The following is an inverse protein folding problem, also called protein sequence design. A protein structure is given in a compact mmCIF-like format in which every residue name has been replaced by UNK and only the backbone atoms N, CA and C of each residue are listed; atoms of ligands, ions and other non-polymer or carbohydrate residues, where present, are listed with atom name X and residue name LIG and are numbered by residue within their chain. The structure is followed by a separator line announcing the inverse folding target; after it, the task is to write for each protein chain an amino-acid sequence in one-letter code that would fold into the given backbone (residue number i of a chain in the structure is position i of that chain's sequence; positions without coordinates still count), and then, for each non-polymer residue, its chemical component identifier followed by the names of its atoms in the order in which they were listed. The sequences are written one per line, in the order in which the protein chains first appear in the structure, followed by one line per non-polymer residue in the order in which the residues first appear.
data_IF_338278134051
#
_entry.id   IF_338278134051
#
_cell.length_a   1.000
_cell.length_b   1.000
_cell.length_c   1.000
_cell.angle_alpha   90.00
_cell.angle_beta   90.00
_cell.angle_gamma   90.00
#
_symmetry.space_group_name_H-M   'P 1'
#
loop_
_entity.id
_entity.type
_entity.pdbx_description
1 polymer ?
#
# COMPACT_ATOMS: atom_id res chain seq x y z
N UNK A 1 20.31 31.17 -22.16
CA UNK A 1 20.51 29.49 -22.87
C UNK A 1 20.35 28.91 -21.56
N UNK A 2 21.14 28.49 -20.23
CA UNK A 2 21.38 28.50 -18.98
C UNK A 2 19.80 27.70 -18.56
N UNK A 3 18.55 28.47 -18.81
CA UNK A 3 17.49 28.50 -18.08
C UNK A 3 16.54 26.91 -18.62
N UNK A 4 16.61 27.01 -19.57
CA UNK A 4 15.79 25.61 -20.16
C UNK A 4 16.46 24.08 -19.68
N UNK A 5 18.04 24.26 -19.34
CA UNK A 5 18.25 22.92 -19.14
C UNK A 5 17.79 22.23 -17.62
N UNK A 6 17.22 23.03 -16.83
CA UNK A 6 17.38 22.63 -15.46
C UNK A 6 15.83 21.88 -15.50
N UNK A 7 14.93 22.28 -16.43
CA UNK A 7 13.35 21.36 -16.48
C UNK A 7 13.41 19.87 -17.08
N UNK A 8 14.06 19.85 -18.37
CA UNK A 8 14.56 18.57 -18.27
C UNK A 8 15.65 17.77 -18.08
N UNK A 9 16.87 18.38 -16.52
CA UNK A 9 17.55 17.09 -15.91
C UNK A 9 16.67 17.26 -14.77
N UNK A 10 15.67 18.04 -14.38
CA UNK A 10 15.23 18.45 -12.80
C UNK A 10 13.84 16.91 -13.40
N UNK A 11 13.14 16.84 -14.47
CA UNK A 11 12.15 15.83 -15.32
C UNK A 11 13.21 14.78 -14.76
N UNK A 12 14.11 14.74 -15.17
CA UNK A 12 15.26 13.45 -15.60
C UNK A 12 15.75 13.16 -14.71
N UNK A 13 16.16 13.23 -13.30
CA UNK A 13 16.14 13.16 -11.86
C UNK A 13 14.69 12.89 -10.92
N UNK A 14 13.99 13.17 -11.85
CA UNK A 14 12.53 13.07 -10.54
C UNK A 14 11.44 12.23 -11.17
N UNK A 15 12.16 11.52 -12.45
CA UNK A 15 11.31 10.32 -12.99
C UNK A 15 11.46 9.20 -12.23
N UNK A 16 10.42 8.15 -12.39
CA UNK A 16 10.87 6.32 -12.38
C UNK A 16 11.36 5.96 -13.39
N UNK A 17 12.62 5.32 -13.43
CA UNK A 17 13.39 4.99 -14.22
C UNK A 17 13.55 3.43 -14.06
N UNK A 18 13.26 2.76 -14.72
CA UNK A 18 13.63 1.53 -15.02
C UNK A 18 15.04 0.88 -16.11
N UNK A 19 15.88 1.47 -15.35
CA UNK A 19 17.22 1.53 -15.30
C UNK A 19 18.30 1.57 -14.55
N UNK A 20 19.06 0.40 -14.90
CA UNK A 20 20.52 0.26 -13.84
C UNK A 20 21.08 1.61 -13.41
N UNK A 21 21.69 2.35 -12.54
CA UNK A 21 21.88 3.80 -12.12
C UNK A 21 23.07 3.79 -12.43
N UNK A 22 24.30 3.02 -12.64
CA UNK A 22 25.69 3.18 -12.87
C UNK A 22 25.52 3.50 -14.54
N UNK A 23 24.65 3.00 -15.18
CA UNK A 23 24.46 2.98 -16.43
C UNK A 23 23.67 4.13 -17.17
N UNK A 24 22.95 5.00 -15.96
CA UNK A 24 21.81 5.95 -16.24
C UNK A 24 23.11 7.30 -15.96
N UNK A 25 24.24 7.33 -14.50
CA UNK A 25 25.33 7.83 -14.69
C UNK A 25 25.72 8.34 -15.82
N UNK A 26 26.43 6.80 -16.70
CA UNK A 26 27.22 7.06 -17.69
C UNK A 26 26.56 8.19 -18.85
N UNK A 27 25.51 8.13 -19.01
CA UNK A 27 25.04 9.02 -20.46
C UNK A 27 24.27 9.94 -19.76
N UNK A 28 24.24 10.84 -18.59
CA UNK A 28 23.49 11.87 -17.84
C UNK A 28 24.84 12.83 -18.69
N UNK A 29 25.88 13.22 -19.02
CA UNK A 29 26.62 14.38 -19.65
C UNK A 29 26.15 14.13 -20.67
N UNK A 30 25.60 13.71 -21.65
CA UNK A 30 24.92 13.54 -23.30
C UNK A 30 23.82 13.92 -22.67
N UNK A 31 23.10 13.40 -21.77
CA UNK A 31 21.71 13.77 -21.69
C UNK A 31 21.39 15.31 -21.64
N UNK A 32 22.52 15.57 -20.78
CA UNK A 32 22.82 17.07 -20.48
C UNK A 32 23.03 18.19 -21.28
N UNK A 33 23.00 17.62 -22.68
CA UNK A 33 23.84 18.28 -24.01
C UNK A 33 22.23 18.34 -24.48
N UNK A 34 21.61 17.94 -24.68
CA UNK A 34 20.16 17.64 -25.34
C UNK A 34 19.72 19.34 -25.26
N UNK A 35 20.10 19.52 -26.79
CA UNK A 35 19.33 21.03 -26.68
C UNK A 35 17.41 20.78 -26.74
N UNK A 36 17.22 21.79 -25.43
CA UNK A 36 16.09 22.02 -25.57
C UNK A 36 15.38 22.83 -26.45
N UNK A 37 16.30 23.51 -26.90
CA UNK A 37 15.61 24.28 -28.27
C UNK A 37 15.14 23.61 -29.76
N UNK A 38 15.60 22.05 -29.13
CA UNK A 38 14.83 21.46 -30.69
C UNK A 38 13.08 21.16 -30.64
N UNK A 39 12.58 21.21 -29.00
CA UNK A 39 11.42 20.72 -28.84
C UNK A 39 10.20 22.14 -28.44
N UNK A 40 10.97 23.30 -29.16
CA UNK A 40 10.37 24.61 -29.55
C UNK A 40 9.83 25.04 -30.73
N UNK A 41 8.53 24.28 -31.01
CA UNK A 41 7.77 24.15 -32.53
C UNK A 41 7.78 26.21 -33.05
N UNK A 42 8.92 26.75 -33.71
CA UNK A 42 8.71 27.10 -34.96
C UNK A 42 8.19 26.31 -36.32
N UNK A 43 7.34 26.90 -36.45
CA UNK A 43 6.25 26.89 -37.65
C UNK A 43 6.71 26.61 -38.96
N UNK A 44 7.29 25.79 -39.16
CA UNK A 44 7.62 25.51 -40.87
C UNK A 44 7.35 24.24 -41.16
N UNK A 45 6.67 23.81 -41.98
CA UNK A 45 6.03 22.53 -42.01
C UNK A 45 6.77 22.09 -43.24
N UNK A 46 8.28 21.74 -42.61
CA UNK A 46 9.34 20.82 -43.33
C UNK A 46 8.84 19.66 -43.24
N UNK A 47 8.42 18.50 -43.29
CA UNK A 47 8.31 17.20 -43.11
C UNK A 47 9.03 16.35 -42.30
N UNK A 48 9.08 16.80 -40.55
CA UNK A 48 9.78 16.18 -40.02
C UNK A 48 10.32 14.86 -40.10
N UNK A 49 11.77 13.94 -40.23
CA UNK A 49 11.67 12.93 -40.55
C UNK A 49 11.65 12.20 -38.83
N UNK A 50 10.84 11.27 -39.44
CA UNK A 50 10.21 10.59 -38.19
C UNK A 50 10.81 9.59 -37.06
N UNK A 51 12.11 9.96 -37.41
CA UNK A 51 13.18 9.49 -36.11
C UNK A 51 14.62 9.87 -36.52
N UNK A 52 15.00 10.31 -35.55
CA UNK A 52 16.58 11.24 -35.89
C UNK A 52 17.62 10.40 -34.67
N UNK A 53 18.72 10.54 -34.77
CA UNK A 53 20.28 10.26 -33.85
C UNK A 53 20.55 11.67 -33.73
N UNK A 54 21.23 11.31 -32.52
CA UNK A 54 22.03 12.47 -32.00
C UNK A 54 23.23 11.91 -31.57
N UNK A 55 24.30 12.34 -32.08
CA UNK A 55 25.81 12.22 -31.83
C UNK A 55 26.36 13.56 -30.80
N UNK A 56 27.32 13.19 -29.50
CA UNK A 56 27.89 14.49 -29.03
C UNK A 56 29.51 14.37 -29.21
N UNK A 57 29.75 14.71 -30.35
CA UNK A 57 31.28 14.54 -30.46
C UNK A 57 31.83 16.12 -30.14
N UNK A 58 33.03 16.04 -29.54
CA UNK A 58 33.00 17.26 -29.20
C UNK A 58 32.84 18.29 -28.44
N UNK A 59 31.74 18.41 -27.41
CA UNK A 59 30.90 19.16 -27.06
C UNK A 59 29.63 20.06 -27.79
N UNK A 60 29.74 19.33 -29.25
CA UNK A 60 28.77 19.88 -30.33
C UNK A 60 27.75 18.65 -30.46
N UNK A 61 25.91 19.12 -30.13
CA UNK A 61 25.64 18.06 -30.41
C UNK A 61 25.17 18.21 -31.80
N UNK A 62 25.11 16.99 -32.72
CA UNK A 62 25.03 16.84 -34.24
C UNK A 62 23.47 15.88 -34.26
N UNK A 63 22.31 16.37 -35.12
CA UNK A 63 21.32 15.54 -35.82
C UNK A 63 21.44 14.77 -36.77
N UNK A 64 21.14 14.00 -37.05
CA UNK A 64 21.05 12.79 -38.36
C UNK A 64 19.96 12.57 -38.89
N UNK A 65 19.44 13.05 -39.68
CA UNK A 65 17.80 12.54 -40.34
C UNK A 65 17.61 11.11 -40.82
N UNK A 66 18.94 10.55 -40.93
CA UNK A 66 18.89 8.95 -40.75
C UNK A 66 20.27 8.33 -39.78
N UNK A 67 19.62 7.08 -39.45
CA UNK A 67 20.82 6.01 -38.87
C UNK A 67 22.25 5.87 -39.64
N UNK A 68 21.81 5.52 -40.86
CA UNK A 68 23.04 5.17 -41.48
C UNK A 68 24.56 6.55 -41.64
N UNK A 69 23.59 7.91 -41.19
CA UNK A 69 25.14 8.72 -40.93
C UNK A 69 25.26 9.81 -39.86
N UNK A 70 24.61 8.95 -38.53
CA UNK A 70 25.16 8.59 -37.43
C UNK A 70 26.55 8.16 -36.70
N UNK A 71 27.22 9.33 -36.26
CA UNK A 71 28.69 8.68 -35.93
C UNK A 71 28.21 7.69 -34.95
N UNK A 72 29.46 6.95 -34.76
CA UNK A 72 29.49 5.77 -33.66
C UNK A 72 29.41 6.21 -32.18
N UNK A 73 28.21 5.69 -31.53
CA UNK A 73 28.05 6.32 -30.16
C UNK A 73 27.31 6.75 -29.68
N UNK A 74 26.28 7.39 -30.91
CA UNK A 74 24.78 8.29 -31.38
C UNK A 74 23.62 7.25 -30.52
N UNK A 75 22.91 8.31 -30.18
CA UNK A 75 21.60 7.64 -29.49
C UNK A 75 20.24 7.74 -30.58
N UNK A 76 19.41 7.08 -30.93
CA UNK A 76 18.36 7.40 -31.60
C UNK A 76 17.31 8.04 -30.91
N UNK A 77 16.21 8.56 -31.15
CA UNK A 77 15.40 9.20 -30.41
C UNK A 77 14.03 9.45 -31.49
N UNK A 78 12.91 8.21 -30.83
CA UNK A 78 11.79 7.91 -31.34
C UNK A 78 10.69 8.82 -30.80
N UNK A 79 9.83 10.30 -31.23
CA UNK A 79 9.12 10.52 -30.71
C UNK A 79 8.06 10.15 -31.50
N UNK A 80 7.17 9.65 -29.82
CA UNK A 80 5.57 9.31 -29.83
C UNK A 80 4.72 10.59 -29.46
N UNK A 81 4.24 10.94 -30.63
CA UNK A 81 3.76 12.33 -30.22
C UNK A 81 2.32 11.92 -30.82
N UNK A 82 0.95 12.89 -30.07
CA UNK A 82 -0.40 12.73 -30.36
C UNK A 82 -0.98 11.28 -30.58
N UNK A 83 -2.15 11.04 -30.75
CA UNK A 83 -2.52 9.90 -30.44
C UNK A 83 -2.04 8.71 -31.33
N UNK A 84 -2.09 7.38 -30.02
CA UNK A 84 -0.95 6.19 -30.37
C UNK A 84 -1.60 5.27 -31.37
N UNK A 85 -2.13 5.36 -32.36
CA UNK A 85 -2.75 4.19 -33.35
C UNK A 85 -2.42 3.01 -33.58
N UNK A 86 -2.73 1.79 -34.12
CA UNK A 86 -1.99 0.66 -33.63
C UNK A 86 -1.26 0.41 -35.66
N UNK A 87 -2.10 0.93 -36.62
CA UNK A 87 -1.72 1.29 -38.13
C UNK A 87 -1.19 3.01 -38.02
N UNK A 88 -0.67 3.37 -39.24
CA UNK A 88 -0.41 4.36 -39.99
C UNK A 88 -1.53 5.03 -40.04
N UNK A 89 -1.82 6.42 -39.90
CA UNK A 89 -2.86 6.98 -40.48
C UNK A 89 -2.51 8.36 -40.19
N UNK A 90 -2.75 8.96 -41.86
CA UNK A 90 -3.15 10.50 -41.65
C UNK A 90 -1.23 11.33 -41.56
N UNK A 91 -0.26 10.40 -42.22
CA UNK A 91 1.17 10.75 -41.73
C UNK A 91 1.82 10.68 -40.56
N UNK A 92 1.10 10.11 -39.37
CA UNK A 92 1.66 9.75 -38.02
C UNK A 92 1.59 8.36 -38.25
N UNK A 93 3.49 7.85 -37.70
CA UNK A 93 3.31 6.39 -37.63
C UNK A 93 2.49 5.69 -36.18
N UNK A 94 2.28 4.24 -36.62
CA UNK A 94 1.36 3.68 -35.98
C UNK A 94 2.55 2.82 -35.21
N UNK A 95 1.85 2.05 -33.85
CA UNK A 95 3.08 1.70 -33.31
C UNK A 95 3.35 0.28 -33.92
N UNK A 96 3.25 -0.51 -35.00
CA UNK A 96 3.76 -1.20 -35.87
C UNK A 96 5.27 -0.85 -36.49
N UNK A 97 5.05 0.45 -36.99
CA UNK A 97 6.04 1.19 -37.48
C UNK A 97 6.98 1.84 -36.34
N UNK A 98 6.69 2.58 -35.46
CA UNK A 98 7.89 2.82 -34.31
C UNK A 98 8.09 1.43 -33.82
N UNK A 99 7.63 0.13 -34.00
CA UNK A 99 8.01 -0.75 -33.72
C UNK A 99 9.28 -1.30 -34.38
N UNK A 100 9.43 -1.10 -35.84
CA UNK A 100 10.25 -1.20 -36.95
C UNK A 100 11.39 -0.07 -36.78
N UNK A 101 10.72 1.34 -36.43
CA UNK A 101 12.32 2.17 -35.61
C UNK A 101 12.88 1.78 -34.60
N UNK A 102 12.76 1.41 -33.91
CA UNK A 102 13.10 0.98 -32.35
C UNK A 102 13.95 -0.03 -32.80
N UNK A 103 13.80 -1.44 -33.72
CA UNK A 103 14.67 -2.36 -34.21
C UNK A 103 15.30 -2.31 -35.29
N UNK A 104 15.13 -0.98 -36.16
CA UNK A 104 16.76 -0.27 -36.91
C UNK A 104 16.95 0.44 -35.88
N UNK A 105 16.97 0.56 -34.96
CA UNK A 105 17.95 1.18 -33.64
C UNK A 105 18.79 0.39 -33.17
N UNK A 106 18.11 -0.56 -32.85
CA UNK A 106 18.72 -1.49 -31.76
C UNK A 106 19.65 -2.61 -33.00
N UNK A 107 19.35 -2.48 -33.86
CA UNK A 107 20.63 -3.57 -34.74
C UNK A 107 21.78 -2.43 -34.98
N UNK A 108 21.45 -1.07 -35.40
CA UNK A 108 22.36 -0.34 -35.81
C UNK A 108 24.09 -0.08 -35.13
N UNK A 109 25.24 -0.16 -35.70
CA UNK A 109 26.06 -0.07 -35.22
C UNK A 109 26.88 0.85 -34.31
N UNK A 110 26.56 1.83 -35.01
CA UNK A 110 26.77 3.67 -34.39
C UNK A 110 26.05 3.21 -33.55
N UNK A 111 24.71 3.23 -32.98
CA UNK A 111 23.67 3.79 -31.83
C UNK A 111 23.99 2.34 -30.69
N UNK A 112 23.61 3.49 -29.73
CA UNK A 112 24.26 2.97 -28.36
C UNK A 112 22.89 2.47 -27.25
N UNK A 113 22.10 3.83 -27.81
CA UNK A 113 20.52 3.72 -26.91
C UNK A 113 19.90 4.51 -27.44
N UNK A 114 18.35 4.52 -26.89
CA UNK A 114 17.04 4.79 -27.05
C UNK A 114 16.62 6.21 -26.50
N UNK A 115 16.10 6.96 -27.10
CA UNK A 115 15.20 8.41 -25.98
C UNK A 115 14.27 8.14 -26.74
N UNK A 116 12.93 7.59 -26.00
CA UNK A 116 11.99 7.88 -26.67
C UNK A 116 10.97 8.76 -25.87
N UNK A 117 10.69 9.98 -26.91
CA UNK A 117 10.35 11.25 -26.68
C UNK A 117 8.68 11.06 -26.76
N UNK A 118 7.95 11.03 -25.74
CA UNK A 118 6.85 10.68 -25.26
C UNK A 118 5.85 11.94 -25.37
N UNK A 119 5.07 12.08 -26.29
CA UNK A 119 4.26 13.38 -25.76
C UNK A 119 2.35 13.07 -26.52
N UNK A 120 2.19 11.89 -26.01
CA UNK A 120 0.82 11.55 -26.64
C UNK A 120 -0.06 11.74 -25.62
N UNK A 121 -1.66 12.47 -25.89
CA UNK A 121 -2.37 13.07 -25.74
C UNK A 121 -2.91 11.59 -24.76
N UNK A 122 -2.85 10.15 -24.19
CA UNK A 122 -3.23 9.71 -23.12
C UNK A 122 -4.56 9.02 -23.26
N UNK A 123 -5.23 8.85 -24.36
CA UNK A 123 -6.16 8.72 -24.55
C UNK A 123 -6.35 7.26 -24.70
N UNK A 124 -6.62 6.79 -23.27
CA UNK A 124 -6.88 4.94 -23.49
C UNK A 124 -7.81 4.83 -24.75
N UNK A 125 -7.42 3.29 -25.30
CA UNK A 125 -8.36 3.06 -26.05
C UNK A 125 -9.84 2.91 -25.91
N UNK A 126 -10.82 3.12 -26.62
CA UNK A 126 -12.19 3.47 -25.97
C UNK A 126 -12.41 1.74 -25.09
N UNK A 127 -12.03 0.81 -25.19
CA UNK A 127 -12.15 -0.30 -24.75
C UNK A 127 -11.68 -0.37 -23.06
N UNK A 128 -12.77 0.16 -22.56
CA UNK A 128 -12.49 0.41 -20.46
C UNK A 128 -11.09 0.11 -20.01
N UNK A 129 -10.60 1.57 -19.80
CA UNK A 129 -9.72 1.44 -18.65
C UNK A 129 -10.02 1.12 -17.72
N UNK A 130 -9.25 -0.07 -17.17
CA UNK A 130 -9.41 -0.71 -15.80
C UNK A 130 -9.08 0.27 -15.07
N UNK A 131 -9.68 1.30 -13.93
CA UNK A 131 -9.43 2.60 -13.26
C UNK A 131 -9.12 1.95 -11.86
N UNK A 132 -7.93 1.44 -11.60
CA UNK A 132 -7.92 0.37 -10.17
C UNK A 132 -8.23 1.44 -8.97
N UNK A 133 -8.07 2.84 -9.18
CA UNK A 133 -9.01 3.34 -7.89
C UNK A 133 -10.92 2.83 -7.21
N UNK A 134 -11.11 2.24 -8.82
CA UNK A 134 -12.59 1.98 -8.44
C UNK A 134 -12.46 0.69 -7.81
N UNK A 135 -11.40 -0.22 -7.87
CA UNK A 135 -11.35 -1.40 -7.60
C UNK A 135 -11.52 -1.99 -5.71
N UNK A 136 -11.01 -0.54 -5.21
CA UNK A 136 -10.83 -0.48 -3.57
C UNK A 136 -11.73 0.36 -3.18
N UNK A 137 -11.99 -0.19 -1.91
CA UNK A 137 -13.29 0.81 -1.50
C UNK A 137 -12.83 2.30 -1.02
N UNK A 138 -13.39 3.57 -1.34
CA UNK A 138 -13.31 4.90 -1.09
C UNK A 138 -13.33 5.15 0.74
N UNK A 139 -12.32 4.95 0.82
CA UNK A 139 -11.27 4.74 2.14
C UNK A 139 -10.32 5.64 2.54
N UNK A 140 -9.90 6.21 3.56
CA UNK A 140 -8.82 7.12 4.24
C UNK A 140 -8.18 5.94 4.31
N UNK A 141 -6.45 6.69 3.66
CA UNK A 141 -5.65 5.68 4.42
C UNK A 141 -5.06 5.28 6.05
N UNK A 142 -5.45 6.43 6.80
CA UNK A 142 -5.89 6.33 8.48
C UNK A 142 -6.49 5.54 8.46
N UNK A 143 -7.84 5.47 8.00
CA UNK A 143 -9.27 4.38 8.22
C UNK A 143 -8.76 3.09 7.77
N UNK A 144 -8.04 3.06 6.66
CA UNK A 144 -7.34 1.97 6.57
C UNK A 144 -6.51 0.81 7.28
N UNK A 145 -5.51 1.65 7.87
CA UNK A 145 -4.81 1.40 8.71
C UNK A 145 -5.12 1.03 9.68
N UNK A 146 -6.26 1.66 10.55
CA UNK A 146 -7.03 1.30 12.03
C UNK A 146 -7.86 0.32 11.61
N UNK A 147 -8.47 -0.02 10.53
CA UNK A 147 -9.21 -1.51 10.33
C UNK A 147 -8.27 -2.51 10.10
N UNK A 148 -7.40 -2.74 9.42
CA UNK A 148 -6.04 -3.76 9.68
C UNK A 148 -5.92 -3.56 11.04
N UNK A 149 -5.12 -2.45 11.43
CA UNK A 149 -5.13 -2.67 13.40
C UNK A 149 -5.99 -3.61 13.70
N UNK A 150 -7.48 -3.09 13.83
CA UNK A 150 -8.74 -3.69 14.48
C UNK A 150 -8.82 -5.20 14.47
N UNK A 151 -8.60 -5.57 12.86
CA UNK A 151 -8.54 -6.79 12.52
C UNK A 151 -7.63 -7.71 12.93
N UNK A 152 -6.15 -7.63 13.15
CA UNK A 152 -5.39 -8.32 13.49
C UNK A 152 -4.61 -8.06 14.60
N UNK A 153 -4.68 -6.94 15.66
CA UNK A 153 -4.19 -6.52 16.52
C UNK A 153 -2.51 -6.58 16.55
N UNK A 154 -2.80 -4.92 16.04
CA UNK A 154 -1.32 -4.82 15.11
C UNK A 154 -1.22 -3.33 15.86
N UNK A 155 0.33 -3.37 15.76
CA UNK A 155 1.13 -1.64 16.47
C UNK A 155 1.67 -1.12 15.20
N UNK A 156 1.72 -0.17 14.85
CA UNK A 156 2.08 0.81 14.26
C UNK A 156 2.85 1.71 14.78
N UNK A 157 4.18 1.78 14.57
CA UNK A 157 5.58 2.33 14.71
C UNK A 157 6.56 3.40 13.63
N UNK A 158 6.09 4.65 13.53
CA UNK A 158 6.51 5.31 12.18
C UNK A 158 7.68 6.03 12.63
N UNK A 159 8.64 5.09 12.29
CA UNK A 159 10.43 6.10 12.14
C UNK A 159 10.47 7.13 11.11
N UNK A 160 9.45 8.09 11.74
CA UNK A 160 9.74 9.46 10.92
C UNK A 160 11.52 9.65 9.84
N UNK A 161 12.09 9.44 11.59
CA UNK A 161 13.73 10.01 10.91
C UNK A 161 14.09 9.14 9.50
N UNK A 162 13.84 7.62 9.55
CA UNK A 162 14.26 6.80 8.31
C UNK A 162 13.37 6.08 7.51
N UNK A 163 12.32 6.21 7.82
CA UNK A 163 10.61 6.61 6.47
C UNK A 163 10.40 4.98 6.96
N UNK A 164 10.43 4.97 7.90
CA UNK A 164 10.37 2.96 8.20
C UNK A 164 8.83 3.08 8.66
N UNK A 165 7.92 2.11 8.53
CA UNK A 165 6.28 1.85 9.18
C UNK A 165 7.32 0.50 9.92
N UNK A 166 6.85 0.24 10.67
CA UNK A 166 7.07 -1.30 11.48
C UNK A 166 5.67 -1.44 11.71
N UNK A 167 5.34 -2.71 11.30
CA UNK A 167 3.96 -3.52 11.90
C UNK A 167 4.02 -4.65 12.53
N UNK A 168 3.62 -4.71 13.99
CA UNK A 168 3.71 -5.43 14.82
C UNK A 168 2.90 -6.14 15.43
N UNK A 169 3.00 -7.32 16.23
CA UNK A 169 1.85 -7.70 16.63
C UNK A 169 1.49 -7.18 18.21
N UNK A 170 0.05 -7.23 18.49
CA UNK A 170 0.25 -6.89 20.20
C UNK A 170 0.91 -8.14 20.99
N UNK A 171 0.71 -9.23 20.51
CA UNK A 171 1.44 -10.35 21.39
C UNK A 171 2.76 -10.21 21.61
N UNK A 172 3.52 -9.67 20.37
CA UNK A 172 4.98 -9.74 20.17
C UNK A 172 5.57 -8.45 21.05
N UNK A 173 4.56 -7.23 21.24
CA UNK A 173 4.63 -6.26 22.09
C UNK A 173 5.07 -6.78 23.19
N UNK A 174 3.84 -7.89 23.75
CA UNK A 174 3.85 -8.22 25.36
C UNK A 174 5.04 -9.10 25.54
N UNK A 175 5.59 -9.79 24.98
CA UNK A 175 6.73 -10.84 24.94
C UNK A 175 8.01 -9.86 24.99
N UNK A 176 8.15 -9.16 24.18
CA UNK A 176 9.46 -7.76 24.38
C UNK A 176 10.00 -7.50 25.02
N UNK A 177 11.36 -7.78 25.80
CA UNK A 177 12.03 -8.03 27.21
C UNK A 177 12.13 -6.51 27.47
N UNK A 178 12.47 -5.67 26.32
CA UNK A 178 12.82 -4.20 26.21
C UNK A 178 12.31 -3.39 26.50
N UNK A 179 13.15 -2.34 27.15
CA UNK A 179 11.94 -1.17 28.28
C UNK A 179 12.91 0.04 27.92
N UNK A 180 12.65 1.56 28.21
CA UNK A 180 12.65 2.63 28.78
C UNK A 180 12.30 2.73 30.07
N UNK A 181 13.13 2.97 31.19
CA UNK A 181 13.20 3.10 32.51
C UNK A 181 12.87 5.19 32.70
N UNK A 182 12.05 5.47 33.05
CA UNK A 182 11.48 6.47 33.20
C UNK A 182 11.08 6.64 35.08
N UNK A 183 11.82 5.57 35.99
CA UNK A 183 11.49 5.99 37.33
C UNK A 183 11.47 7.51 37.86
N UNK A 184 13.17 7.56 37.34
CA UNK A 184 13.44 9.12 37.98
C UNK A 184 12.40 9.87 37.54
N UNK A 185 11.43 10.21 36.14
CA UNK A 185 11.06 11.21 35.75
C UNK A 185 9.70 11.25 35.76
N UNK A 186 9.03 10.12 36.77
CA UNK A 186 7.83 9.46 37.08
C UNK A 186 7.55 10.46 38.25
N UNK A 187 6.09 11.02 38.49
CA UNK A 187 5.71 11.42 40.11
C UNK A 187 5.18 9.91 40.83
N UNK A 188 5.91 9.82 42.18
CA UNK A 188 5.73 8.50 43.26
C UNK A 188 3.87 8.38 43.05
N UNK A 189 2.94 9.68 43.33
CA UNK A 189 2.23 9.47 43.44
C UNK A 189 1.33 8.88 42.07
N UNK A 190 0.40 8.44 42.53
CA UNK A 190 -1.10 7.92 41.16
C UNK A 190 -2.19 7.74 41.98
N UNK A 191 -3.02 7.82 40.63
CA UNK A 191 -4.37 7.08 40.96
C UNK A 191 -4.70 5.67 39.81
N UNK A 192 -5.41 5.13 40.59
CA UNK A 192 -5.56 3.86 39.87
C UNK A 192 -7.36 3.60 39.48
N UNK A 193 -7.72 3.31 38.03
CA UNK A 193 -9.38 3.36 38.01
C UNK A 193 -9.67 1.95 38.12
N UNK A 194 -10.81 1.92 38.77
CA UNK A 194 -11.10 0.17 38.84
C UNK A 194 -11.80 0.58 38.25
N UNK A 195 -11.62 -0.55 36.84
CA UNK A 195 -12.80 -0.79 35.58
C UNK A 195 -13.82 -2.23 36.09
N UNK A 196 -14.57 -2.28 36.48
CA UNK A 196 -14.97 -3.69 36.33
C UNK A 196 -15.10 -4.69 34.90
N UNK A 197 -14.69 -5.34 35.05
CA UNK A 197 -14.11 -5.94 33.42
C UNK A 197 -15.12 -7.58 33.35
N UNK A 198 -16.14 -6.82 32.10
CA UNK A 198 -17.32 -7.53 31.90
C UNK A 198 -17.06 -8.01 30.38
N UNK A 199 -15.23 -8.63 30.10
CA UNK A 199 -15.37 -9.13 29.04
C UNK A 199 -15.38 -8.19 27.85
N UNK A 200 -15.08 -9.29 26.72
CA UNK A 200 -14.34 -8.49 25.73
C UNK A 200 -15.03 -9.06 23.96
N UNK A 201 -15.82 -8.07 23.20
CA UNK A 201 -16.26 -9.07 21.89
C UNK A 201 -15.27 -8.52 20.92
N UNK A 202 -14.79 -9.20 20.21
CA UNK A 202 -14.11 -9.05 18.80
C UNK A 202 -15.22 -8.88 17.43
N UNK A 203 -15.33 -8.12 16.62
CA UNK A 203 -16.49 -7.24 15.89
C UNK A 203 -15.88 -6.83 14.68
N UNK A 204 -16.78 -7.86 13.43
CA UNK A 204 -15.98 -7.30 12.00
C UNK A 204 -17.68 -7.00 11.37
N UNK A 205 -17.44 -5.68 10.64
CA UNK A 205 -18.31 -4.89 10.16
C UNK A 205 -18.81 -6.07 9.08
N UNK A 206 -20.29 -6.22 9.58
CA UNK A 206 -21.37 -6.92 8.58
C UNK A 206 -22.24 -6.00 7.36
N UNK A 207 -22.14 -5.97 6.29
CA UNK A 207 -22.59 -5.31 5.44
C UNK A 207 -24.24 -5.48 5.65
N UNK A 208 -25.47 -4.46 5.91
CA UNK A 208 -26.85 -4.69 6.13
C UNK A 208 -27.01 -4.76 4.27
N UNK A 209 -26.58 -4.53 3.57
CA UNK A 209 -27.32 -4.49 1.90
C UNK A 209 -26.72 -5.85 0.93
N UNK A 210 -25.78 -6.53 1.55
CA UNK A 210 -25.89 -8.02 1.06
C UNK A 210 -26.91 -9.00 1.28
N UNK A 211 -27.34 -9.44 0.67
CA UNK A 211 -28.20 -10.19 0.90
C UNK A 211 -28.08 -11.94 1.27
N UNK A 212 -26.49 -12.12 1.07
CA UNK A 212 -25.92 -13.27 1.49
C UNK A 212 -25.86 -13.11 3.38
N UNK A 213 -25.64 -11.78 3.59
CA UNK A 213 -25.25 -11.78 5.08
C UNK A 213 -27.20 -11.83 5.60
N UNK A 214 -27.97 -11.78 4.95
CA UNK A 214 -29.42 -12.01 5.44
C UNK A 214 -29.92 -13.31 5.41
N UNK A 215 -29.25 -14.42 4.47
CA UNK A 215 -29.32 -15.82 4.46
C UNK A 215 -29.06 -16.25 5.14
N UNK A 216 -27.16 -16.30 5.66
CA UNK A 216 -26.68 -17.37 5.41
C UNK A 216 -25.72 -17.00 7.25
N UNK A 217 -25.33 -17.59 7.77
CA UNK A 217 -25.31 -17.70 9.20
C UNK A 217 -23.64 -16.91 9.16
N UNK A 218 -23.93 -15.22 9.75
CA UNK A 218 -22.77 -14.09 10.32
C UNK A 218 -22.21 -14.21 11.57
N UNK A 219 -22.74 -15.25 11.85
CA UNK A 219 -21.63 -15.44 13.60
C UNK A 219 -20.25 -15.34 13.46
N UNK A 220 -19.27 -15.60 12.81
CA UNK A 220 -18.27 -15.63 12.50
C UNK A 220 -17.35 -13.92 12.33
N UNK A 221 -17.99 -13.26 12.00
CA UNK A 221 -18.28 -12.00 12.54
C UNK A 221 -18.03 -11.63 13.87
N UNK A 222 -18.23 -11.81 14.96
CA UNK A 222 -18.86 -11.45 16.30
C UNK A 222 -17.58 -12.32 16.73
N UNK A 223 -17.29 -12.47 18.02
CA UNK A 223 -16.21 -13.39 18.90
C UNK A 223 -16.24 -12.93 20.29
N UNK A 224 -16.66 -13.53 21.23
CA UNK A 224 -17.08 -13.39 22.77
C UNK A 224 -15.92 -13.77 23.87
N UNK A 225 -15.63 -12.89 24.59
CA UNK A 225 -14.32 -13.78 25.58
C UNK A 225 -15.35 -12.99 26.79
N UNK A 226 -15.76 -13.69 27.75
CA UNK A 226 -16.32 -13.51 28.88
C UNK A 226 -17.28 -13.08 28.39
N UNK A 227 -18.20 -11.81 29.53
CA UNK A 227 -19.39 -11.52 29.24
C UNK A 227 -19.72 -10.29 28.26
N UNK A 228 -18.45 -10.50 27.19
CA UNK A 228 -18.38 -9.39 26.57
C UNK A 228 -18.84 -8.03 26.35
N UNK A 229 -18.70 -7.18 27.54
CA UNK A 229 -18.91 -6.38 27.99
C UNK A 229 -18.13 -4.64 26.80
N UNK A 230 -16.79 -4.62 26.48
CA UNK A 230 -16.33 -4.47 25.64
C UNK A 230 -15.97 -4.32 24.44
N UNK A 231 -16.62 -4.07 23.55
CA UNK A 231 -16.51 -4.11 22.43
C UNK A 231 -15.26 -3.40 21.19
N UNK A 232 -14.87 -4.42 20.60
CA UNK A 232 -13.32 -4.03 19.57
C UNK A 232 -13.71 -3.97 18.34
N UNK A 233 -14.59 -2.69 17.71
CA UNK A 233 -15.58 -3.07 16.00
C UNK A 233 -14.17 -2.89 15.19
N UNK A 234 -14.10 -3.32 14.14
CA UNK A 234 -13.18 -3.12 12.67
C UNK A 234 -13.82 -2.83 11.78
N UNK A 235 -13.62 -1.65 11.05
CA UNK A 235 -14.70 -1.83 9.64
C UNK A 235 -14.22 -2.62 8.69
N UNK A 236 -12.94 -3.58 8.44
CA UNK A 236 -12.28 -4.62 7.84
C UNK A 236 -13.23 -5.68 7.96
N UNK A 237 -14.04 -6.82 7.04
CA UNK A 237 -14.60 -7.57 7.13
C UNK A 237 -13.81 -8.76 6.32
N UNK A 238 -14.47 -10.02 6.09
CA UNK A 238 -13.79 -10.75 5.07
C UNK A 238 -15.82 -11.39 4.30
N UNK A 239 -15.34 -12.43 3.19
CA UNK A 239 -16.92 -12.64 2.24
C UNK A 239 -16.87 -13.73 3.18
N UNK A 240 -18.51 -14.58 2.58
CA UNK A 240 -18.78 -15.93 3.48
C UNK A 240 -17.94 -16.61 1.72
N UNK A 241 -17.66 -18.00 2.15
CA UNK A 241 -17.81 -18.86 1.44
C UNK A 241 -18.41 -19.90 0.99
N UNK A 242 -18.70 -19.86 -0.33
CA UNK A 242 -19.74 -20.65 -1.34
C UNK A 242 -19.38 -21.62 -2.15
N UNK A 243 -19.70 -22.02 -2.44
CA UNK A 243 -19.96 -23.36 -3.69
C UNK A 243 -20.69 -23.50 -4.89
N UNK A 244 -19.94 -22.60 -5.54
CA UNK A 244 -21.00 -22.69 -6.91
C UNK A 244 -20.52 -23.22 -7.94
N UNK A 245 -21.79 -24.28 -8.28
CA UNK A 245 -21.96 -24.84 -9.38
C UNK A 245 -21.76 -24.25 -11.16
N UNK A 246 -20.84 -24.43 -11.73
CA UNK A 246 -20.84 -23.93 -13.21
C UNK A 246 -20.25 -25.00 -14.46
N UNK A 247 -20.73 -25.18 -15.77
CA UNK A 247 -20.19 -26.16 -15.96
C UNK A 247 -19.87 -27.43 -16.01
N UNK A 248 -20.77 -28.14 -15.14
CA UNK A 248 -20.31 -29.62 -14.70
C UNK A 248 -19.15 -29.55 -13.68
N UNK A 249 -18.83 -28.15 -13.04
CA UNK A 249 -17.66 -28.30 -11.59
C UNK A 249 -18.13 -27.18 -10.76
N UNK A 250 -17.67 -27.70 -9.64
CA UNK A 250 -17.92 -26.45 -8.83
C UNK A 250 -17.08 -25.80 -8.14
N UNK A 251 -16.34 -24.82 -7.36
CA UNK A 251 -15.66 -24.42 -6.80
C UNK A 251 -16.26 -23.26 -5.61
N UNK A 252 -14.83 -23.25 -4.75
CA UNK A 252 -15.31 -22.97 -3.39
C UNK A 252 -14.72 -21.56 -3.77
N UNK A 253 -15.53 -20.36 -3.89
CA UNK A 253 -15.12 -18.90 -3.63
C UNK A 253 -15.93 -17.73 -2.79
N UNK A 254 -14.88 -17.13 -2.49
CA UNK A 254 -15.45 -15.61 -1.82
C UNK A 254 -16.81 -15.55 -2.67
N UNK A 255 -17.95 -14.71 -1.52
CA UNK A 255 -19.41 -14.67 -2.23
C UNK A 255 -20.09 -13.70 -1.43
N UNK A 256 -20.33 -12.44 -2.64
CA UNK A 256 -21.51 -11.47 -2.32
C UNK A 256 -22.54 -11.44 -2.81
N UNK A 257 -23.98 -10.66 -2.18
CA UNK A 257 -25.04 -10.52 -3.13
C UNK A 257 -25.23 -9.39 -2.85
N UNK A 258 -24.52 -7.96 -3.52
CA UNK A 258 -24.46 -6.82 -3.44
C UNK A 258 -24.49 -6.43 -4.23
N UNK A 259 -25.23 -4.90 -5.04
CA UNK A 259 -25.19 -4.69 -6.29
C UNK A 259 -23.67 -3.52 -5.94
N UNK A 260 -22.93 -3.91 -7.24
CA UNK A 260 -21.70 -3.24 -7.40
C UNK A 260 -21.87 -1.75 -8.40
N UNK A 261 -20.73 -0.98 -7.87
CA UNK A 261 -20.66 -0.05 -8.58
C UNK A 261 -20.03 0.51 -10.00
N UNK A 262 -21.02 0.74 -10.83
CA UNK A 262 -20.56 0.77 -12.48
C UNK A 262 -21.39 1.57 -13.22
N UNK A 263 -21.09 2.67 -13.45
CA UNK A 263 -21.42 3.38 -14.62
C UNK A 263 -21.61 2.74 -16.00
N UNK A 264 -21.05 1.44 -16.15
CA UNK A 264 -21.03 0.76 -17.53
C UNK A 264 -22.13 -0.13 -17.51
N UNK A 265 -22.76 -0.36 -16.27
CA UNK A 265 -23.95 -1.66 -16.03
C UNK A 265 -25.07 -0.59 -15.67
N UNK A 266 -24.58 0.89 -15.81
CA UNK A 266 -25.79 1.47 -14.95
C UNK A 266 -26.35 1.41 -13.47
N UNK A 267 -25.72 0.91 -13.12
CA UNK A 267 -25.70 0.56 -11.27
C UNK A 267 -25.12 2.36 -10.53
N UNK A 268 -24.59 2.99 -11.35
CA UNK A 268 -23.81 4.28 -10.95
C UNK A 268 -22.69 4.15 -9.79
N UNK A 269 -22.32 5.28 -9.49
CA UNK A 269 -21.23 5.41 -8.47
C UNK A 269 -22.18 5.18 -7.15
N UNK A 270 -22.88 5.10 -6.92
CA UNK A 270 -23.47 5.14 -5.22
C UNK A 270 -23.25 3.73 -4.44
N UNK A 271 -23.36 2.85 -5.36
CA UNK A 271 -23.02 1.72 -4.08
C UNK A 271 -21.87 1.47 -3.64
N UNK A 272 -21.80 1.81 -2.56
CA UNK A 272 -20.37 2.20 -1.58
C UNK A 272 -20.69 -0.03 -0.93
N UNK A 273 -18.84 -0.42 -0.94
CA UNK A 273 -19.07 -1.42 -0.30
C UNK A 273 -17.66 -1.48 1.18
N UNK A 274 -17.53 -1.99 1.79
CA UNK A 274 -16.42 -1.91 2.63
C UNK A 274 -15.20 -2.48 2.64
N UNK A 275 -14.55 -2.28 3.47
CA UNK A 275 -12.72 -2.62 3.11
C UNK A 275 -13.03 -4.51 3.69
N UNK A 276 -12.82 -5.27 2.54
CA UNK A 276 -13.35 -6.63 2.71
C UNK A 276 -11.77 -7.73 2.28
N UNK A 277 -11.26 -8.55 2.85
CA UNK A 277 -10.02 -9.21 3.12
C UNK A 277 -10.80 -10.52 2.71
N UNK A 278 -9.15 -10.81 1.88
CA UNK A 278 -8.84 -12.73 1.66
C UNK A 278 -7.81 -13.37 1.51
N UNK A 279 -7.81 -14.64 1.80
CA UNK A 279 -6.40 -14.66 1.73
C UNK A 279 -6.20 -15.80 0.66
N UNK A 280 -5.00 -15.31 0.05
CA UNK A 280 -4.77 -16.03 -1.24
C UNK A 280 -4.07 -16.94 -0.51
N UNK A 281 -4.61 -18.32 -1.42
CA UNK A 281 -4.18 -19.66 -0.99
C UNK A 281 -3.33 -20.30 -2.52
N UNK A 282 -2.98 -19.68 -3.31
CA UNK A 282 -2.46 -19.60 -4.93
C UNK A 282 -3.59 -20.59 -5.14
N UNK A 283 -2.88 -21.78 -6.14
CA UNK A 283 -3.39 -22.14 -7.08
C UNK A 283 -4.32 -24.07 -6.00
N UNK A 284 -5.60 -23.88 -6.44
CA UNK A 284 -6.16 -25.45 -5.83
C UNK A 284 -6.79 -25.93 -6.73
N UNK A 285 -6.97 -26.83 -5.94
CA UNK A 285 -8.15 -28.34 -7.31
C UNK A 285 -9.77 -28.05 -7.01
N UNK A 286 -10.34 -27.76 -8.21
CA UNK A 286 -11.80 -27.50 -7.86
C UNK A 286 -12.71 -29.18 -7.75
N UNK A 287 -13.80 -28.96 -7.70
CA UNK A 287 -14.89 -30.44 -8.15
C UNK A 287 -14.18 -31.09 -8.63
N UNK A 288 -13.32 -31.28 -10.08
CA UNK A 288 -13.36 -32.11 -10.92
C UNK A 288 -11.69 -32.39 -10.85
N UNK A 289 -10.85 -31.86 -9.86
CA UNK A 289 -9.16 -31.78 -9.63
C UNK A 289 -8.72 -30.58 -11.06
N UNK A 290 -9.32 -29.53 -11.47
CA UNK A 290 -8.71 -28.25 -12.35
C UNK A 290 -8.71 -27.80 -11.21
N UNK A 291 -7.34 -26.83 -11.57
CA UNK A 291 -6.54 -25.98 -10.11
C UNK A 291 -7.01 -24.60 -10.90
N UNK A 292 -7.41 -23.70 -9.90
CA UNK A 292 -7.55 -22.27 -9.95
C UNK A 292 -7.53 -21.42 -8.75
N UNK A 293 -7.46 -20.48 -9.22
CA UNK A 293 -6.73 -19.21 -7.42
C UNK A 293 -7.85 -19.56 -6.88
N UNK A 294 -7.25 -19.17 -6.15
CA UNK A 294 -8.55 -19.37 -4.55
C UNK A 294 -7.85 -18.31 -3.23
N UNK A 295 -8.46 -17.64 -3.46
CA UNK A 295 -9.13 -16.12 -2.21
C UNK A 295 -10.13 -16.80 -1.35
N UNK A 296 -9.78 -16.94 0.21
CA UNK A 296 -10.52 -17.45 1.01
C UNK A 296 -10.46 -16.61 2.12
N UNK A 297 -11.65 -16.99 3.22
CA UNK A 297 -11.73 -16.01 4.29
C UNK A 297 -11.43 -17.14 5.61
N UNK A 298 -11.53 -18.60 4.76
CA UNK A 298 -10.93 -19.55 6.00
C UNK A 298 -10.18 -20.69 5.83
N UNK A 299 -9.26 -21.14 6.45
CA UNK A 299 -8.36 -22.14 6.23
C UNK A 299 -9.09 -23.42 5.49
N UNK A 300 -9.52 -23.60 4.47
CA UNK A 300 -9.89 -24.29 3.68
C UNK A 300 -10.05 -24.37 1.90
N UNK A 301 -9.63 -25.17 1.51
CA UNK A 301 -9.81 -25.49 0.12
C UNK A 301 -11.51 -26.29 -0.05
N UNK A 302 -11.51 -26.42 -1.34
CA UNK A 302 -12.60 -27.36 -1.57
C UNK A 302 -13.14 -28.08 -1.28
N UNK A 303 -12.26 -29.26 -0.59
CA UNK A 303 -12.66 -30.79 -0.31
C UNK A 303 -12.60 -30.43 1.26
N UNK A 304 -12.02 -29.07 1.80
CA UNK A 304 -12.56 -28.73 3.23
C UNK A 304 -11.10 -29.17 3.83
N UNK A 305 -10.11 -29.22 3.11
CA UNK A 305 -9.06 -29.36 3.38
C UNK A 305 -8.90 -28.26 3.97
N UNK A 306 -7.12 -28.10 4.82
CA UNK A 306 -6.83 -26.66 5.58
C UNK A 306 -5.16 -26.90 4.63
N UNK A 307 -5.44 -25.46 4.17
CA UNK A 307 -4.14 -25.01 3.18
C UNK A 307 -2.98 -24.42 3.55
N UNK A 308 -3.25 -23.64 4.97
CA UNK A 308 -3.02 -22.63 5.70
C UNK A 308 -2.48 -22.89 7.29
N UNK A 309 -2.04 -22.21 7.91
CA UNK A 309 -2.59 -21.97 9.47
C UNK A 309 -3.58 -20.85 10.17
N UNK A 310 -3.87 -19.85 8.80
CA UNK A 310 -4.43 -18.69 9.26
C UNK A 310 -6.27 -18.68 8.81
N UNK A 311 -6.89 -18.09 9.75
CA UNK A 311 -8.21 -17.79 9.34
C UNK A 311 -8.46 -16.43 9.21
N UNK A 312 -9.29 -15.58 8.52
CA UNK A 312 -9.53 -14.32 8.88
C UNK A 312 -11.04 -14.05 9.87
N UNK A 313 -11.49 -15.48 10.22
CA UNK A 313 -12.47 -15.64 11.16
C UNK A 313 -11.75 -15.23 12.39
N UNK A 314 -12.34 -15.00 13.39
CA UNK A 314 -11.95 -14.98 14.76
C UNK A 314 -11.78 -16.21 15.51
N UNK A 315 -13.03 -16.76 15.47
CA UNK A 315 -13.02 -18.19 16.20
C UNK A 315 -12.23 -19.00 15.49
N UNK A 316 -12.09 -20.56 16.02
CA UNK A 316 -10.95 -21.20 16.36
C UNK A 316 -9.40 -21.58 15.81
N UNK A 317 -9.09 -22.30 16.00
CA UNK A 317 -7.48 -22.81 16.22
C UNK A 317 -7.15 -21.98 15.18
N UNK A 318 -6.75 -21.79 14.09
CA UNK A 318 -6.79 -21.18 12.81
C UNK A 318 -7.09 -19.76 12.78
N UNK A 319 -8.27 -19.41 13.66
CA UNK A 319 -8.85 -17.89 13.75
C UNK A 319 -7.55 -16.92 14.60
N UNK A 320 -8.26 -15.43 14.13
CA UNK A 320 -7.91 -14.38 14.53
C UNK A 320 -7.11 -14.28 16.22
N UNK A 321 -8.57 -14.81 16.77
CA UNK A 321 -8.40 -14.57 17.79
C UNK A 321 -7.44 -15.44 19.13
N UNK A 322 -7.23 -16.76 18.38
CA UNK A 322 -5.82 -17.82 18.74
C UNK A 322 -4.43 -16.80 18.48
N UNK A 323 -4.55 -16.71 17.20
CA UNK A 323 -3.47 -16.24 16.59
C UNK A 323 -3.13 -14.59 16.88
N UNK A 324 -3.26 -13.73 17.27
CA UNK A 324 -3.33 -12.49 17.32
C UNK A 324 -3.59 -12.00 18.72
N UNK A 325 -5.13 -12.22 19.28
CA UNK A 325 -5.70 -11.63 19.72
C UNK A 325 -5.31 -11.84 21.77
N UNK A 326 -5.37 -13.40 21.85
CA UNK A 326 -5.33 -13.78 22.53
C UNK A 326 -4.83 -13.54 23.78
N UNK A 327 -3.60 -13.38 23.99
CA UNK A 327 -2.05 -12.73 24.53
C UNK A 327 -2.57 -11.62 25.06
N UNK A 328 -2.69 -10.60 23.65
CA UNK A 328 -3.72 -8.97 24.41
C UNK A 328 -4.74 -9.18 25.14
N UNK A 329 -6.01 -9.99 24.98
CA UNK A 329 -6.85 -9.82 25.52
C UNK A 329 -6.45 -10.42 26.70
N UNK A 330 -6.03 -11.20 27.47
CA UNK A 330 -5.80 -11.62 28.44
C UNK A 330 -4.93 -10.48 29.85
N UNK A 331 -3.78 -9.94 28.49
CA UNK A 331 -3.38 -8.75 29.10
C UNK A 331 -4.24 -7.51 29.78
N UNK A 332 -5.40 -7.61 28.73
CA UNK A 332 -6.42 -6.34 29.22
C UNK A 332 -7.19 -7.00 30.07
N UNK A 333 -7.49 -7.98 30.46
CA UNK A 333 -8.28 -8.84 31.68
C UNK A 333 -7.51 -8.67 32.75
N UNK A 334 -6.25 -8.50 32.39
CA UNK A 334 -5.33 -8.74 33.92
C UNK A 334 -4.93 -7.37 34.23
N UNK A 335 -4.95 -6.12 33.77
CA UNK A 335 -3.85 -5.10 33.65
C UNK A 335 -5.21 -3.92 34.31
N UNK A 336 -5.08 -2.97 35.05
CA UNK A 336 -5.87 -1.90 35.39
C UNK A 336 -4.77 -0.78 35.36
N UNK A 337 -5.58 0.08 34.86
CA UNK A 337 -5.00 1.80 34.05
C UNK A 337 -4.68 2.55 35.52
N UNK A 338 -3.51 3.02 35.66
CA UNK A 338 -3.09 3.74 36.73
C UNK A 338 -2.61 4.82 35.69
N UNK A 339 -3.18 6.26 36.49
CA UNK A 339 -2.73 7.64 36.02
C UNK A 339 -1.22 8.28 36.53
N UNK A 340 -0.40 8.27 35.89
CA UNK A 340 0.87 8.96 36.61
C UNK A 340 1.19 10.18 36.32
N UNK A 341 2.14 10.97 36.59
CA UNK A 341 2.42 12.56 36.14
C UNK A 341 3.95 12.11 35.81
N UNK A 342 4.55 12.29 34.31
CA UNK A 342 5.94 12.04 34.10
C UNK A 342 6.54 13.69 33.50
N UNK A 343 7.67 13.62 33.82
CA UNK A 343 8.15 15.13 33.73
C UNK A 343 9.17 14.50 32.02
N UNK A 344 8.34 14.93 30.65
CA UNK A 344 9.20 14.53 29.80
C UNK A 344 9.93 15.74 29.15
N UNK A 345 10.98 15.42 28.42
CA UNK A 345 11.56 16.01 27.66
C UNK A 345 11.14 16.14 26.24
N UNK A 346 11.83 16.80 24.80
CA UNK A 346 11.11 16.79 23.71
C UNK A 346 11.83 15.46 22.90
N UNK A 347 13.24 14.80 23.69
CA UNK A 347 13.86 14.00 23.37
C UNK A 347 13.06 12.65 23.32
N UNK A 348 12.22 12.65 24.55
CA UNK A 348 11.68 11.28 25.22
C UNK A 348 10.37 11.19 24.18
N UNK A 349 9.56 12.52 23.83
CA UNK A 349 8.37 12.47 23.05
C UNK A 349 8.72 11.98 21.47
N UNK A 350 9.91 12.70 20.68
CA UNK A 350 10.68 11.90 19.38
C UNK A 350 11.21 10.38 19.65
N UNK A 351 11.01 10.00 20.65
CA UNK A 351 11.64 8.46 20.91
C UNK A 351 10.72 7.41 21.21
N UNK A 352 9.11 8.22 21.46
CA UNK A 352 8.36 7.64 21.88
C UNK A 352 8.07 6.55 21.11
N UNK A 353 7.96 5.05 21.47
CA UNK A 353 7.39 4.02 20.90
C UNK A 353 5.78 3.24 21.10
N UNK A 354 5.03 3.50 20.63
CA UNK A 354 4.14 2.36 21.08
C UNK A 354 3.78 0.98 21.35
N UNK A 355 5.14 0.41 21.15
CA UNK A 355 5.47 -0.90 21.27
C UNK A 355 6.18 -1.19 22.29
N UNK A 356 6.91 -0.09 23.06
CA UNK A 356 8.32 -0.08 24.12
C UNK A 356 7.61 -0.10 25.30
N UNK A 357 8.13 -1.36 26.29
CA UNK A 357 7.72 -1.05 27.42
C UNK A 357 8.29 0.20 28.46
N UNK A 358 7.69 0.80 29.01
CA UNK A 358 8.16 1.60 30.16
C UNK A 358 8.61 1.05 31.71
N UNK A 359 9.50 1.16 32.26
CA UNK A 359 9.92 0.44 33.18
C UNK A 359 9.83 1.86 34.09
N UNK A 360 8.75 1.83 35.36
CA UNK A 360 8.82 2.48 36.66
C UNK A 360 8.80 1.48 37.88
N UNK A 361 9.83 1.84 39.15
CA UNK A 361 9.72 1.31 40.27
C UNK A 361 9.43 -0.03 40.11
N UNK A 362 10.58 -0.52 39.57
CA UNK A 362 10.93 -1.91 38.68
C UNK A 362 9.18 -2.67 38.19
N UNK A 363 8.62 -2.02 37.99
CA UNK A 363 6.96 -2.61 37.15
C UNK A 363 7.08 -2.42 35.73
N UNK A 364 6.82 -3.25 34.54
CA UNK A 364 6.62 -2.44 33.59
C UNK A 364 5.68 -2.09 33.05
N UNK A 365 4.72 -1.22 32.42
CA UNK A 365 4.16 -0.38 31.69
C UNK A 365 3.90 -0.41 29.95
N UNK A 366 2.91 -0.76 29.79
CA UNK A 366 2.28 0.00 28.76
C UNK A 366 1.95 1.27 28.72
N UNK A 367 1.79 2.84 27.65
CA UNK A 367 0.73 3.40 28.07
C UNK A 367 -0.24 3.04 27.03
N UNK A 368 -1.00 4.10 27.56
CA UNK A 368 -2.32 3.69 26.36
C UNK A 368 -2.59 5.53 26.11
N UNK A 369 -2.40 6.16 27.07
CA UNK A 369 -2.37 7.43 26.88
C UNK A 369 -1.67 8.73 27.50
N UNK A 370 -1.36 9.83 26.52
CA UNK A 370 0.01 10.80 26.97
C UNK A 370 -1.12 12.16 26.95
N UNK A 371 -1.08 12.74 28.06
CA UNK A 371 -1.77 14.16 27.51
C UNK A 371 -0.89 14.91 28.31
N UNK A 372 -0.34 15.58 27.55
CA UNK A 372 0.19 17.12 27.78
C UNK A 372 0.13 18.42 27.26
N UNK A 373 0.34 19.67 27.77
CA UNK A 373 0.69 20.98 27.36
C UNK A 373 2.02 21.45 27.58
N UNK A 374 1.93 21.91 26.03
CA UNK A 374 3.43 22.95 25.44
C UNK A 374 2.77 23.89 24.94
N UNK A 375 3.43 25.25 26.15
CA UNK A 375 3.65 26.14 26.02
C UNK A 375 4.91 27.32 25.69
N UNK A 376 4.61 28.16 24.76
CA UNK A 376 5.57 28.86 24.45
C UNK A 376 6.71 29.80 25.76
N UNK A 377 5.90 29.96 27.18
CA UNK A 377 7.03 30.43 27.72
C UNK A 377 7.56 29.36 28.84
N UNK A 378 6.41 28.32 29.33
CA UNK A 378 6.78 27.35 30.00
C UNK A 378 7.49 25.63 29.77
N UNK A 379 7.51 25.96 28.12
CA UNK A 379 7.81 24.52 27.61
C UNK A 379 7.34 23.34 27.57
N UNK A 380 7.41 22.84 27.80
CA UNK A 380 6.64 20.71 27.87
C UNK A 380 6.19 21.11 29.06
N UNK A 381 5.22 20.93 29.72
CA UNK A 381 4.65 20.57 31.21
C UNK A 381 4.23 19.18 31.25
N UNK A 382 4.15 19.12 33.05
CA UNK A 382 4.25 17.58 33.43
C UNK A 382 2.85 17.02 32.57
N UNK A 383 3.60 15.56 31.77
CA UNK A 383 2.78 15.00 31.20
C UNK A 383 1.85 13.86 31.85
N UNK A 384 0.34 13.88 31.84
CA UNK A 384 -0.36 12.41 32.34
C UNK A 384 -0.49 11.54 31.55
N UNK A 385 0.09 10.42 32.58
CA UNK A 385 0.14 9.58 31.15
C UNK A 385 -1.04 8.22 31.98
N UNK A 386 -1.34 7.50 31.15
CA UNK A 386 -2.52 6.67 31.96
C UNK A 386 -1.66 5.14 31.18
N UNK A 387 -1.48 4.43 31.86
CA UNK A 387 -0.19 3.04 32.10
C UNK A 387 -1.27 2.05 32.70
N UNK A 388 -1.02 0.95 31.60
CA UNK A 388 -1.13 -0.91 31.90
C UNK A 388 0.00 -1.36 32.57
N UNK A 389 0.28 -1.49 33.63
CA UNK A 389 0.94 -2.64 34.08
C UNK A 389 1.32 -4.14 33.72
N UNK A 390 2.09 -3.87 33.09
CA UNK A 390 2.48 -5.81 32.83
C UNK A 390 2.49 -7.05 33.89
N UNK A 391 1.88 -7.68 33.85
CA UNK A 391 2.09 -8.65 35.12
C UNK A 391 3.25 -9.97 34.47
N UNK A 392 4.30 -10.06 35.15
CA UNK A 392 5.64 -11.13 34.47
C UNK A 392 4.91 -12.11 35.06
#
# INVERSE_FOLDING_TARGET
MARNNFKLISALRRGLWLIDMNYAAAFLPTAARLPVAWFDDDEKEEEKPVFYAISSSNGQTKRFDSLDMAEPGSIAVIPIQGPIMKETYCGSPGTQEMGVFARQADNHPNIVGHVLHLDTGGRAPPNGTLNYQKHVPDIKVSEFFTAIQQLFGLAYDFDVKNKVLNIILYKDCIQATDYIDWTEQTERAYSEETVEKTGFTLKQTVESEDELNKTLNTDWAEYKIGAGGEQIPTTASTLHMVRVPQGGRSWLVPATEQKGSSNFVGTGDNNKFSLRLLLYAGLKNDSMGNSYPLGSAVNENYTGSPFTDRSLHYAGQWGLYENNWKEWIAFLNQTRTIQRSVLMTMADLLNLSPTQKIMIDHSKYFYEKISLSISSKDGIGKAKIDLRKVTV
#
